data_IF_471175775585
#
_entry.id   IF_471175775585
#
_cell.length_a   1.000
_cell.length_b   1.000
_cell.length_c   1.000
_cell.angle_alpha   90.00
_cell.angle_beta   90.00
_cell.angle_gamma   90.00
#
_symmetry.space_group_name_H-M   'P 1'
#
loop_
_entity.id
_entity.type
_entity.pdbx_description
1 polymer ?
#
# COMPACT_ATOMS: atom_id res chain seq x y z
N UNK A 1 29.80 20.87 2.17
CA UNK A 1 29.60 19.83 2.06
C UNK A 1 27.53 20.29 1.61
N UNK A 2 27.26 19.96 0.12
CA UNK A 2 25.73 19.99 0.39
C UNK A 2 25.38 19.30 1.03
N UNK A 3 24.53 19.27 1.59
CA UNK A 3 23.58 17.82 2.39
C UNK A 3 22.60 17.96 1.05
N UNK A 4 22.97 16.73 0.54
CA UNK A 4 21.90 16.35 -0.49
C UNK A 4 20.66 15.96 0.58
N UNK A 5 19.59 17.03 0.41
CA UNK A 5 18.55 16.86 1.06
C UNK A 5 17.52 15.79 0.39
N UNK A 6 16.73 14.47 1.10
CA UNK A 6 16.69 13.65 0.53
C UNK A 6 15.08 13.79 -0.34
N UNK A 7 15.14 12.88 -1.28
CA UNK A 7 13.82 12.95 -2.32
C UNK A 7 12.58 13.08 -1.38
N UNK A 8 12.46 12.63 -0.60
CA UNK A 8 11.48 12.17 1.14
C UNK A 8 11.44 13.45 1.42
N UNK A 9 12.34 14.61 1.88
CA UNK A 9 12.21 15.47 2.64
C UNK A 9 10.82 16.62 2.28
N UNK A 10 9.95 16.84 1.89
CA UNK A 10 8.52 17.06 1.32
C UNK A 10 7.58 16.28 2.62
N UNK A 11 7.94 14.65 2.01
CA UNK A 11 6.84 14.49 2.73
C UNK A 11 7.12 14.07 4.37
N UNK A 12 8.72 13.43 4.58
CA UNK A 12 9.10 14.03 5.93
C UNK A 12 8.61 15.77 7.12
N UNK A 13 9.01 16.35 6.17
CA UNK A 13 8.53 17.44 6.54
C UNK A 13 6.72 17.37 7.19
N UNK A 14 6.16 17.18 6.06
CA UNK A 14 4.36 16.86 6.49
C UNK A 14 3.91 16.07 7.62
N UNK A 15 4.84 14.71 7.66
CA UNK A 15 4.67 14.09 8.61
C UNK A 15 5.06 14.59 10.18
N UNK A 16 6.12 15.01 10.32
CA UNK A 16 6.87 15.96 11.46
C UNK A 16 5.60 17.28 12.19
N UNK A 17 5.53 17.84 10.89
CA UNK A 17 3.93 18.44 11.05
C UNK A 17 2.80 18.03 11.24
N UNK A 18 2.22 17.17 10.67
CA UNK A 18 1.01 16.15 11.03
C UNK A 18 -0.01 16.73 9.83
N UNK A 19 0.99 17.25 9.06
CA UNK A 19 0.16 17.76 7.41
C UNK A 19 -0.72 16.75 7.26
N UNK A 20 -2.19 16.25 7.19
CA UNK A 20 -2.81 15.10 6.81
C UNK A 20 -3.38 15.71 5.41
N UNK A 21 -3.66 16.37 5.29
CA UNK A 21 -4.54 17.48 4.36
C UNK A 21 -3.28 17.12 3.24
N UNK A 22 -1.78 17.79 3.19
CA UNK A 22 -0.77 17.59 2.72
C UNK A 22 -0.27 16.23 2.14
N UNK A 23 -0.39 15.51 3.07
CA UNK A 23 -0.16 13.92 2.81
C UNK A 23 -0.61 13.40 2.07
N UNK A 24 -1.91 13.55 2.27
CA UNK A 24 -3.51 13.33 1.22
C UNK A 24 -3.81 13.22 -0.23
N UNK A 25 -3.21 14.49 -0.16
CA UNK A 25 -2.71 15.51 -1.70
C UNK A 25 -1.81 14.84 -2.09
N UNK A 26 -0.70 14.63 -1.47
CA UNK A 26 0.43 13.87 -2.54
C UNK A 26 0.41 12.14 -2.28
N UNK A 27 -0.49 11.15 -1.56
CA UNK A 27 -1.28 10.15 -2.00
C UNK A 27 -2.02 10.36 -3.49
N UNK A 28 -2.63 11.03 -3.23
CA UNK A 28 -3.60 11.39 -4.54
C UNK A 28 -3.20 11.56 -5.75
N UNK A 29 -1.80 11.83 -5.88
CA UNK A 29 -1.11 11.28 -7.27
C UNK A 29 -0.98 10.49 -7.82
N UNK A 30 -0.47 9.63 -6.61
CA UNK A 30 -0.43 8.19 -6.93
C UNK A 30 -1.88 7.20 -7.05
N UNK A 31 -2.44 7.81 -6.11
CA UNK A 31 -3.98 6.82 -6.29
C UNK A 31 -4.65 7.42 -7.26
N UNK A 32 -5.28 8.36 -7.88
CA UNK A 32 -6.08 9.14 -8.94
C UNK A 32 -7.43 9.74 -8.43
N UNK A 33 -7.48 9.83 -7.04
CA UNK A 33 -8.58 10.51 -6.44
C UNK A 33 -8.73 10.50 -4.92
N UNK A 34 -9.04 11.02 -4.47
CA UNK A 34 -9.29 10.66 -2.92
C UNK A 34 -10.89 9.78 -2.70
N UNK A 35 -10.18 9.24 -1.44
CA UNK A 35 -11.79 8.05 -1.13
C UNK A 35 -10.96 7.71 0.32
N UNK A 36 -12.11 7.73 1.22
CA UNK A 36 -11.68 6.95 2.64
C UNK A 36 -11.37 6.56 3.21
N UNK A 37 -10.54 5.23 2.18
CA UNK A 37 -9.89 3.83 2.30
C UNK A 37 -8.04 4.47 1.82
N UNK A 38 -8.04 5.55 1.27
CA UNK A 38 -6.76 6.26 0.80
C UNK A 38 -6.72 7.17 1.94
N UNK A 39 -7.44 7.59 2.92
CA UNK A 39 -7.86 8.51 3.82
C UNK A 39 -6.80 7.89 4.97
N UNK A 40 -7.69 6.58 5.46
CA UNK A 40 -6.72 5.31 6.54
C UNK A 40 -6.02 5.40 6.21
N UNK A 41 -5.30 5.13 4.94
CA UNK A 41 -3.97 4.47 4.82
C UNK A 41 -3.14 5.86 5.14
N UNK A 42 -3.15 6.98 4.70
CA UNK A 42 -2.48 8.64 5.16
C UNK A 42 -2.52 8.36 6.99
N UNK A 43 -3.63 8.26 7.45
CA UNK A 43 -3.84 8.31 8.55
C UNK A 43 -3.07 7.05 9.71
N UNK A 44 -3.31 5.80 9.48
CA UNK A 44 -2.69 5.08 9.67
C UNK A 44 -0.74 4.96 9.37
N UNK A 45 -0.72 5.50 8.32
CA UNK A 45 1.21 5.61 8.01
C UNK A 45 1.06 6.49 8.45
N UNK A 46 0.86 7.74 9.57
CA UNK A 46 1.31 9.03 9.60
C UNK A 46 1.21 8.74 11.24
N UNK A 47 0.22 7.78 11.99
CA UNK A 47 0.28 7.18 13.53
C UNK A 47 2.00 6.33 13.70
N UNK A 48 2.09 5.63 12.72
CA UNK A 48 3.07 4.40 12.65
C UNK A 48 4.64 4.86 12.51
N UNK A 49 4.53 5.91 11.61
CA UNK A 49 5.79 7.03 11.37
C UNK A 49 5.79 7.78 12.89
N UNK A 50 5.08 8.06 13.41
CA UNK A 50 5.19 9.22 14.74
C UNK A 50 5.50 7.85 15.89
N UNK A 51 4.31 6.71 15.78
CA UNK A 51 5.40 5.90 17.30
C UNK A 51 6.60 5.53 16.93
N UNK A 52 7.19 4.98 15.47
CA UNK A 52 8.70 4.60 15.32
C UNK A 52 9.57 5.67 15.88
N UNK A 53 9.24 6.93 15.11
CA UNK A 53 10.34 7.87 15.34
C UNK A 53 11.76 7.83 14.76
N UNK A 54 11.03 7.35 13.49
CA UNK A 54 12.06 6.80 12.22
C UNK A 54 11.65 7.85 11.27
N UNK A 55 12.53 8.16 10.35
CA UNK A 55 12.61 9.26 9.00
C UNK A 55 13.01 7.85 8.22
N UNK A 56 12.18 7.52 6.99
CA UNK A 56 12.95 6.86 5.89
C UNK A 56 13.00 7.39 4.81
N UNK A 57 14.55 7.31 4.73
CA UNK A 57 15.25 7.86 2.97
C UNK A 57 14.81 6.90 1.75
N UNK A 58 14.17 6.06 1.66
CA UNK A 58 13.83 4.85 0.69
C UNK A 58 15.39 3.94 0.70
N UNK A 59 15.83 3.75 1.76
CA UNK A 59 16.92 3.11 1.98
C UNK A 59 16.45 1.39 3.10
N UNK A 60 15.05 1.43 3.29
CA UNK A 60 14.44 0.24 3.74
C UNK A 60 14.70 0.41 5.49
N UNK A 61 14.97 1.51 6.03
CA UNK A 61 14.85 1.93 7.44
C UNK A 61 13.58 1.33 8.52
N UNK A 62 12.39 1.64 7.25
CA UNK A 62 11.42 0.81 7.93
C UNK A 62 10.39 -0.20 6.75
N UNK A 63 10.26 -1.21 7.05
CA UNK A 63 9.20 -1.94 6.10
C UNK A 63 7.78 -1.94 6.87
N UNK A 64 6.61 -1.95 5.62
CA UNK A 64 5.42 -2.03 6.11
C UNK A 64 5.05 -2.99 5.75
N UNK A 65 4.13 -4.26 5.89
CA UNK A 65 3.17 -5.43 6.13
C UNK A 65 1.83 -4.65 5.70
N UNK A 66 1.44 -5.05 4.68
CA UNK A 66 0.42 -4.52 4.39
C UNK A 66 -1.01 -5.84 3.72
N UNK A 67 -2.00 -5.91 4.14
CA UNK A 67 -2.86 -7.08 4.47
C UNK A 67 -3.81 -7.23 3.29
N UNK A 68 -3.92 -6.45 2.77
CA UNK A 68 -4.85 -5.70 1.48
C UNK A 68 -4.02 -5.23 0.45
N UNK A 69 -4.71 -5.29 -0.47
CA UNK A 69 -4.14 -4.72 -2.16
C UNK A 69 -5.28 -4.00 -2.18
N UNK A 70 -5.72 -2.68 -1.52
CA UNK A 70 -7.04 -1.20 -1.94
C UNK A 70 -6.55 -0.21 -1.92
N UNK A 71 -7.32 0.77 -1.86
CA UNK A 71 -6.78 2.07 -2.22
C UNK A 71 -6.19 2.51 -0.95
N UNK A 72 -6.20 1.81 0.86
CA UNK A 72 -5.23 1.92 2.05
C UNK A 72 -3.95 1.93 1.78
N UNK A 73 -3.36 1.15 1.12
CA UNK A 73 -2.40 0.48 0.87
C UNK A 73 -1.32 1.79 0.21
N UNK A 74 -2.01 2.17 -0.51
CA UNK A 74 -1.52 3.55 -1.47
C UNK A 74 -1.13 4.52 -0.38
N UNK A 75 -2.22 4.75 0.29
CA UNK A 75 -1.89 5.60 1.45
C UNK A 75 -0.23 5.45 2.44
N UNK A 76 -0.43 3.99 2.63
CA UNK A 76 0.71 3.49 3.65
C UNK A 76 2.19 3.94 2.55
N UNK A 77 2.05 3.62 1.65
CA UNK A 77 3.19 3.60 0.47
C UNK A 77 3.57 5.02 0.56
N UNK A 78 2.85 6.00 0.17
CA UNK A 78 3.02 7.60 0.14
C UNK A 78 3.52 7.85 1.27
N UNK A 79 3.25 7.79 2.80
CA UNK A 79 3.56 8.11 3.97
C UNK A 79 4.60 7.29 4.51
N UNK A 80 4.76 6.19 4.27
CA UNK A 80 5.83 4.97 4.96
C UNK A 80 7.17 5.39 3.80
N UNK A 81 6.72 5.70 3.04
CA UNK A 81 8.05 5.58 1.93
C UNK A 81 8.22 4.16 1.43
N UNK A 82 7.54 2.86 1.73
CA UNK A 82 7.78 1.87 1.92
C UNK A 82 6.75 1.22 0.23
N UNK A 83 7.67 1.10 -0.88
CA UNK A 83 7.03 0.56 -1.99
C UNK A 83 7.40 -0.70 -2.42
N UNK A 84 6.17 -0.80 -3.73
CA UNK A 84 6.99 -2.35 -4.27
C UNK A 84 8.18 -2.32 -5.02
N UNK A 85 8.77 -1.35 -5.37
CA UNK A 85 9.92 -1.20 -6.40
C UNK A 85 11.04 -0.78 -5.42
N UNK A 86 11.28 -0.83 -3.94
CA UNK A 86 12.19 -0.69 -3.17
C UNK A 86 12.05 -1.91 -2.37
N UNK A 87 11.44 -2.71 -2.00
CA UNK A 87 11.27 -3.72 -1.14
C UNK A 87 10.93 -3.70 -0.11
N UNK A 88 10.44 -2.57 0.41
CA UNK A 88 10.19 -2.41 1.84
C UNK A 88 8.54 -2.14 1.71
N UNK A 89 7.85 -2.67 1.00
CA UNK A 89 6.32 -2.88 1.09
C UNK A 89 5.77 -4.10 0.81
N UNK A 90 5.81 -4.98 1.85
CA UNK A 90 5.77 -6.22 2.31
C UNK A 90 3.88 -6.47 1.66
N UNK A 91 3.76 -7.57 0.99
CA UNK A 91 2.11 -7.91 0.92
C UNK A 91 1.94 -8.97 1.33
N UNK A 92 0.87 -9.14 2.28
CA UNK A 92 0.42 -10.46 2.86
C UNK A 92 -0.99 -10.68 2.13
N UNK A 93 -1.56 -11.94 1.49
CA UNK A 93 -2.71 -11.64 0.84
C UNK A 93 -3.60 -11.97 2.00
N UNK A 94 -4.20 -11.87 2.79
CA UNK A 94 -4.80 -11.49 3.77
C UNK A 94 -6.42 -11.37 3.69
N UNK A 95 -6.64 -10.14 2.66
CA UNK A 95 -8.01 -9.53 2.68
C UNK A 95 -8.53 -9.18 4.04
N UNK A 96 -6.88 -8.74 4.75
CA UNK A 96 -7.56 -7.59 5.76
C UNK A 96 -6.99 -6.37 5.66
N UNK A 97 -7.80 -4.79 5.70
CA UNK A 97 -7.40 -3.65 5.36
C UNK A 97 -6.62 -3.07 7.03
N UNK A 98 -5.24 -3.83 6.60
CA UNK A 98 -4.12 -3.68 8.23
C UNK A 98 -2.95 -3.25 7.36
N UNK A 99 -1.85 -3.27 8.57
CA UNK A 99 -0.71 -2.57 8.03
C UNK A 99 0.30 -3.00 8.99
N UNK A 100 1.35 -3.69 9.26
CA UNK A 100 2.36 -3.45 10.09
C UNK A 100 3.48 -2.83 10.09
N UNK A 101 4.03 -1.77 10.53
CA UNK A 101 5.14 -1.03 9.65
C UNK A 101 5.87 -0.75 11.51
N UNK A 102 7.19 -1.53 10.83
CA UNK A 102 8.35 -1.82 11.62
C UNK A 102 9.10 -1.33 11.51
N UNK A 103 10.46 -0.56 12.26
CA UNK A 103 11.87 -0.22 12.37
C UNK A 103 12.82 -1.73 11.73
N UNK A 104 13.74 -1.41 11.21
CA UNK A 104 14.19 -2.50 10.69
C UNK A 104 15.22 -3.28 11.67
N UNK A 105 16.05 -1.41 12.43
CA UNK A 105 16.96 -1.90 13.49
C UNK A 105 17.07 -2.79 14.60
N UNK A 106 15.75 -3.09 14.82
CA UNK A 106 14.99 -3.74 16.22
C UNK A 106 13.61 -4.49 16.29
N UNK A 107 13.17 -4.50 15.06
CA UNK A 107 11.60 -4.79 15.01
C UNK A 107 10.83 -4.72 15.74
N UNK A 108 11.28 -3.47 16.21
CA UNK A 108 9.88 -2.18 17.18
C UNK A 108 9.04 -2.29 15.86
N UNK A 109 7.30 -2.86 16.01
CA UNK A 109 6.34 -2.23 15.18
C UNK A 109 4.87 -1.77 15.86
N UNK A 110 4.30 -1.22 14.58
CA UNK A 110 2.91 -0.93 15.24
C UNK A 110 2.01 -1.53 14.25
N UNK A 111 0.83 -2.27 14.71
CA UNK A 111 0.17 -2.93 13.16
C UNK A 111 -1.78 -2.51 14.19
N UNK A 112 -2.22 -1.81 12.91
CA UNK A 112 -3.17 -0.97 12.51
C UNK A 112 -4.11 -1.80 11.62
N UNK A 113 -5.06 -2.59 12.03
CA UNK A 113 -6.43 -2.98 11.68
C UNK A 113 -7.57 -2.09 11.45
N UNK A 114 -8.36 -1.80 10.39
CA UNK A 114 -9.45 -1.03 10.25
C UNK A 114 -10.50 -2.33 10.80
N UNK A 115 -11.39 -1.38 12.11
CA UNK A 115 -12.61 -1.86 12.52
C UNK A 115 -13.40 -2.56 11.76
N UNK A 116 -13.66 -3.69 12.03
CA UNK A 116 -14.89 -4.53 11.12
C UNK A 116 -16.31 -3.81 10.76
N UNK A 117 -16.40 -2.71 11.20
CA UNK A 117 -17.67 -1.99 11.64
C UNK A 117 -17.45 -0.96 11.12
N UNK A 118 -16.38 -0.56 10.39
CA UNK A 118 -15.52 0.32 9.97
C UNK A 118 -17.08 1.26 8.94
N UNK A 119 -17.06 0.38 7.70
CA UNK A 119 -17.90 0.73 6.45
C UNK A 119 -19.66 1.25 7.51
N UNK A 120 -19.99 0.30 8.03
CA UNK A 120 -21.34 0.24 8.64
C UNK A 120 -21.92 1.83 9.41
N UNK A 121 -20.36 1.98 10.39
CA UNK A 121 -20.05 3.12 10.90
C UNK A 121 -20.06 4.51 9.94
N UNK A 122 -19.44 4.43 8.50
CA UNK A 122 -19.11 5.27 7.97
C UNK A 122 -20.67 5.63 7.05
N UNK A 123 -21.07 4.98 6.82
CA UNK A 123 -22.49 4.88 5.74
C UNK A 123 -23.83 5.41 7.42
N UNK A 124 -23.40 5.13 8.09
CA UNK A 124 -24.58 5.64 9.08
C UNK A 124 -24.01 7.37 9.27
N UNK A 125 -22.76 7.38 9.20
CA UNK A 125 -22.30 9.18 9.69
C UNK A 125 -22.92 9.92 8.31
N UNK A 126 -22.67 9.12 7.32
CA UNK A 126 -22.90 9.73 5.41
C UNK A 126 -23.77 9.36 4.61
N UNK A 127 -24.97 9.44 5.42
CA UNK A 127 -26.61 8.38 4.67
C UNK A 127 -26.21 8.85 3.12
N UNK A 128 -25.96 9.59 2.40
CA UNK A 128 -26.20 10.19 1.58
C UNK A 128 -24.75 9.13 0.49
N UNK A 129 -24.07 8.89 0.99
CA UNK A 129 -22.80 7.80 0.11
C UNK A 129 -23.25 6.80 0.21
N UNK A 130 -23.67 5.60 0.98
CA UNK A 130 -24.34 4.60 0.95
C UNK A 130 -24.78 4.14 -0.56
N UNK A 131 -25.79 4.57 -1.27
CA UNK A 131 -26.53 4.55 -2.01
C UNK A 131 -26.33 5.00 -3.06
N UNK A 132 -25.22 5.95 -3.29
CA UNK A 132 -24.25 6.16 -4.31
C UNK A 132 -23.26 5.33 -4.65
N UNK A 133 -22.69 4.58 -3.55
CA UNK A 133 -21.27 3.63 -3.42
C UNK A 133 -22.01 2.17 -3.70
N UNK A 134 -23.18 1.88 -3.71
CA UNK A 134 -24.08 0.87 -3.85
C UNK A 134 -24.18 0.89 -5.57
N UNK A 135 -24.62 2.13 -6.11
CA UNK A 135 -24.83 2.08 -7.38
C UNK A 135 -23.82 1.83 -8.42
N UNK A 136 -22.20 3.72 -8.13
CA UNK A 136 -21.51 3.81 -8.64
C UNK A 136 -20.18 2.45 -9.00
N UNK A 137 -19.97 2.30 -7.39
CA UNK A 137 -18.83 1.19 -7.32
C UNK A 137 -19.49 -0.15 -7.63
N UNK A 138 -19.96 -0.65 -6.61
CA UNK A 138 -20.64 -1.85 -6.54
C UNK A 138 -21.45 -2.63 -7.60
N UNK A 139 -22.56 -1.69 -8.37
CA UNK A 139 -23.10 -2.56 -9.90
C UNK A 139 -22.60 -1.60 -10.93
N UNK A 140 -21.62 -0.30 -10.80
CA UNK A 140 -21.37 -0.10 -11.94
C UNK A 140 -22.31 0.55 -13.31
N UNK A 141 -22.94 0.95 -12.12
CA UNK A 141 -24.92 1.32 -12.92
C UNK A 141 -24.96 3.13 -12.92
N UNK A 142 -24.01 3.69 -12.74
CA UNK A 142 -24.00 5.22 -12.19
C UNK A 142 -23.75 5.89 -13.29
N UNK A 143 -24.80 7.31 -13.92
CA UNK A 143 -24.69 7.72 -15.20
C UNK A 143 -23.41 8.60 -14.38
N UNK A 144 -23.37 9.52 -15.71
CA UNK A 144 -22.01 10.41 -15.45
C UNK A 144 -22.55 11.72 -14.12
N UNK A 145 -23.45 11.81 -14.23
CA UNK A 145 -24.01 13.07 -13.00
C UNK A 145 -23.98 12.12 -12.01
N UNK A 146 -24.20 10.51 -11.49
CA UNK A 146 -24.17 9.61 -10.47
C UNK A 146 -22.65 10.00 -10.04
N UNK A 147 -22.02 9.77 -11.01
CA UNK A 147 -20.46 9.23 -10.51
C UNK A 147 -19.66 10.87 -10.46
N UNK A 148 -20.20 11.92 -10.66
CA UNK A 148 -19.68 13.36 -10.58
C UNK A 148 -19.83 13.66 -9.00
N UNK A 149 -21.53 13.20 -8.50
CA UNK A 149 -21.66 13.50 -6.99
C UNK A 149 -21.17 12.60 -6.28
N UNK A 150 -20.93 11.30 -6.93
CA UNK A 150 -20.10 10.35 -5.65
C UNK A 150 -18.76 10.58 -5.60
N UNK A 151 -18.05 11.37 -6.05
CA UNK A 151 -16.33 11.57 -6.65
C UNK A 151 -16.62 12.36 -5.76
N UNK A 152 -17.37 14.02 -5.18
CA UNK A 152 -17.50 15.06 -4.62
C UNK A 152 -17.90 14.56 -3.06
N UNK A 153 -18.95 13.59 -3.02
CA UNK A 153 -18.95 13.48 -1.89
C UNK A 153 -18.09 12.57 -0.97
N UNK A 154 -17.69 11.63 -1.57
CA UNK A 154 -16.45 10.84 -1.40
C UNK A 154 -14.96 11.26 -1.02
N UNK A 155 -15.28 12.31 -1.91
CA UNK A 155 -13.59 13.31 -1.67
C UNK A 155 -14.03 13.93 -0.06
N UNK A 156 -15.10 14.81 -0.17
CA UNK A 156 -15.73 15.68 1.00
C UNK A 156 -15.30 14.16 2.17
N UNK A 157 -16.00 13.14 2.04
CA UNK A 157 -16.00 12.00 3.43
C UNK A 157 -14.58 11.32 3.63
N UNK A 158 -13.63 11.41 2.61
CA UNK A 158 -12.65 11.29 2.89
C UNK A 158 -11.74 12.40 4.02
N UNK A 159 -11.75 13.33 3.34
CA UNK A 159 -11.65 14.49 4.40
C UNK A 159 -11.82 14.39 5.72
N UNK A 160 -13.07 14.36 5.94
CA UNK A 160 -13.73 14.19 7.41
C UNK A 160 -12.89 13.32 7.99
N UNK A 161 -12.86 12.13 7.30
CA UNK A 161 -12.71 10.88 8.10
C UNK A 161 -11.35 10.81 8.53
N UNK A 162 -10.40 11.51 7.96
CA UNK A 162 -9.21 11.94 7.79
C UNK A 162 -8.98 13.11 9.45
N UNK A 163 -9.87 14.27 9.41
CA UNK A 163 -9.67 15.01 10.16
C UNK A 163 -10.61 14.77 10.91
N UNK A 164 -11.61 14.67 11.28
CA UNK A 164 -12.80 14.78 12.10
C UNK A 164 -12.65 13.49 13.27
N UNK A 165 -12.22 12.08 12.64
CA UNK A 165 -12.47 11.12 13.06
C UNK A 165 -11.73 10.57 14.07
N UNK A 166 -11.52 10.20 15.17
CA UNK A 166 -10.74 9.48 16.26
C UNK A 166 -10.04 8.38 15.55
N UNK A 167 -8.61 8.55 15.45
CA UNK A 167 -8.10 7.38 15.28
C UNK A 167 -8.79 6.24 15.64
N UNK A 168 -8.83 5.95 17.23
CA UNK A 168 -8.97 4.89 18.05
C UNK A 168 -10.60 4.42 17.47
N UNK A 169 -11.69 5.39 16.77
CA UNK A 169 -12.80 4.42 16.31
C UNK A 169 -12.44 3.85 15.18
N UNK A 170 -11.61 4.06 14.16
CA UNK A 170 -11.30 3.58 12.86
C UNK A 170 -10.52 2.58 13.12
N UNK A 171 -9.68 2.43 13.96
CA UNK A 171 -8.77 0.94 14.01
C UNK A 171 -8.26 0.69 15.49
N UNK A 172 -8.13 -0.80 15.48
CA UNK A 172 -7.41 -1.50 16.24
C UNK A 172 -6.12 -1.59 16.43
N UNK A 173 -5.44 -1.11 17.29
CA UNK A 173 -3.99 -0.58 16.92
C UNK A 173 -3.16 -1.64 18.20
N UNK A 174 -2.27 -2.56 18.13
CA UNK A 174 -1.08 -3.19 18.98
C UNK A 174 0.32 -3.12 18.26
N UNK A 175 0.89 -2.54 19.96
CA UNK A 175 2.20 -2.82 19.52
C UNK A 175 2.92 -4.02 19.87
N UNK A 176 3.79 -4.29 18.85
CA UNK A 176 4.56 -5.73 19.01
C UNK A 176 6.09 -5.41 18.37
N UNK A 177 6.74 -6.49 18.27
CA UNK A 177 8.14 -6.83 18.07
C UNK A 177 8.27 -7.71 17.10
N UNK A 178 8.36 -7.73 15.84
CA UNK A 178 8.48 -8.71 14.82
C UNK A 178 9.72 -8.78 14.26
N UNK A 179 9.92 -10.38 14.07
CA UNK A 179 11.13 -10.52 13.19
C UNK A 179 11.04 -9.98 11.88
N UNK A 180 12.06 -8.90 11.84
CA UNK A 180 12.58 -8.27 10.21
C UNK A 180 12.34 -9.47 8.88
N UNK A 181 11.66 -9.44 8.21
CA UNK A 181 12.04 -9.55 6.66
C UNK A 181 13.66 -8.93 6.17
N UNK A 182 14.17 -10.35 6.04
CA UNK A 182 15.77 -9.89 4.85
C UNK A 182 15.56 -8.89 4.02
N UNK A 183 16.49 -8.13 4.06
CA UNK A 183 16.95 -7.21 3.34
C UNK A 183 16.53 -7.69 1.66
N UNK A 184 16.19 -6.59 0.58
CA UNK A 184 16.04 -7.34 -0.95
C UNK A 184 17.62 -7.56 -1.25
N UNK A 185 17.79 -8.46 -2.09
CA UNK A 185 18.84 -9.41 -2.20
C UNK A 185 19.45 -9.08 -4.26
N UNK A 186 20.25 -8.42 -4.03
CA UNK A 186 20.91 -8.02 -5.55
C UNK A 186 21.16 -9.20 -5.92
N UNK A 187 21.30 -9.65 -7.05
CA UNK A 187 20.57 -10.60 -8.04
C UNK A 187 21.38 -10.98 -8.86
N UNK A 188 22.17 -11.54 -9.47
CA UNK A 188 22.63 -11.61 -11.13
C UNK A 188 21.54 -11.85 -11.76
N UNK A 189 22.12 -10.95 -13.15
CA UNK A 189 21.06 -11.44 -14.41
C UNK A 189 21.55 -12.07 -15.69
N UNK A 190 20.87 -13.60 -15.77
CA UNK A 190 21.16 -14.38 -16.62
C UNK A 190 20.07 -14.08 -17.96
N UNK A 191 20.76 -14.39 -18.98
CA UNK A 191 19.99 -14.47 -20.34
C UNK A 191 19.01 -15.95 -20.38
N UNK A 192 18.06 -15.64 -20.97
CA UNK A 192 16.81 -16.86 -21.26
C UNK A 192 17.62 -17.11 -22.62
N UNK A 193 17.66 -18.90 -22.65
CA UNK A 193 18.32 -18.76 -24.36
C UNK A 193 17.37 -19.13 -25.33
N UNK A 194 15.80 -19.12 -25.00
CA UNK A 194 14.91 -18.96 -25.74
C UNK A 194 14.02 -17.74 -26.08
N UNK A 195 13.78 -17.02 -25.05
CA UNK A 195 13.49 -15.75 -25.92
C UNK A 195 14.24 -14.55 -25.39
N UNK A 196 15.63 -14.53 -25.21
CA UNK A 196 16.74 -13.55 -25.06
C UNK A 196 16.72 -12.44 -24.09
N UNK A 197 15.36 -12.52 -23.19
CA UNK A 197 15.82 -11.63 -22.28
C UNK A 197 16.05 -11.76 -21.26
N UNK A 198 16.76 -10.90 -20.51
CA UNK A 198 17.38 -10.73 -19.04
C UNK A 198 16.41 -11.29 -17.99
N UNK A 199 17.12 -11.84 -17.16
CA UNK A 199 15.75 -12.47 -16.22
C UNK A 199 16.91 -12.73 -14.67
N UNK A 200 16.20 -12.35 -13.88
CA UNK A 200 16.94 -12.34 -12.24
C UNK A 200 17.33 -14.22 -12.00
N UNK A 201 18.04 -14.41 -11.48
CA UNK A 201 18.71 -15.70 -11.49
C UNK A 201 18.02 -16.42 -10.96
N UNK A 202 17.39 -16.09 -9.71
CA UNK A 202 16.64 -16.89 -8.89
C UNK A 202 15.13 -17.53 -9.71
N UNK A 203 14.71 -16.65 -11.07
CA UNK A 203 13.59 -17.16 -12.10
C UNK A 203 14.25 -17.56 -13.07
N UNK A 204 15.41 -18.06 -13.13
CA UNK A 204 15.95 -19.11 -14.12
C UNK A 204 15.69 -20.58 -13.50
N UNK A 205 15.40 -20.96 -14.95
CA UNK A 205 15.32 -22.57 -14.94
C UNK A 205 16.61 -23.25 -15.75
N UNK A 206 16.95 -24.49 -15.26
CA UNK A 206 17.52 -25.17 -16.25
C UNK A 206 17.16 -26.07 -17.17
N UNK A 207 16.80 -26.47 -18.35
CA UNK A 207 15.91 -27.23 -19.14
C UNK A 207 17.19 -27.86 -20.27
N UNK A 208 17.47 -29.45 -20.44
CA UNK A 208 18.23 -29.88 -21.47
C UNK A 208 19.37 -28.97 -21.55
N UNK A 209 20.08 -28.42 -20.00
CA UNK A 209 21.63 -27.69 -20.27
C UNK A 209 21.06 -26.46 -20.56
N UNK A 210 20.15 -25.60 -20.88
CA UNK A 210 20.01 -24.39 -21.63
C UNK A 210 19.25 -23.42 -20.44
N UNK A 211 19.68 -22.70 -19.89
CA UNK A 211 18.69 -21.59 -19.00
C UNK A 211 17.64 -20.73 -19.53
N UNK A 212 16.89 -20.87 -19.26
CA UNK A 212 15.08 -20.60 -19.48
C UNK A 212 14.82 -19.86 -18.74
N UNK A 213 13.89 -18.92 -19.02
CA UNK A 213 12.68 -18.22 -18.20
C UNK A 213 11.68 -19.23 -17.53
N UNK A 214 10.68 -18.34 -16.57
CA UNK A 214 9.71 -19.38 -16.23
C UNK A 214 9.13 -19.48 -17.24
N UNK A 215 8.38 -18.48 -17.92
CA UNK A 215 7.55 -18.33 -18.84
C UNK A 215 8.21 -19.18 -19.98
N UNK A 216 9.31 -19.43 -20.26
CA UNK A 216 9.66 -20.05 -21.63
C UNK A 216 9.42 -21.66 -20.92
N UNK A 217 10.10 -21.97 -19.94
CA UNK A 217 10.23 -22.89 -19.24
C UNK A 217 8.84 -23.76 -19.07
N UNK A 218 7.52 -23.35 -19.37
CA UNK A 218 6.29 -23.36 -19.27
C UNK A 218 5.99 -23.72 -17.75
N UNK A 219 6.62 -23.18 -16.61
CA UNK A 219 6.34 -23.23 -15.26
C UNK A 219 5.17 -22.11 -14.69
N UNK A 220 4.87 -22.39 -13.66
CA UNK A 220 3.96 -21.53 -13.11
C UNK A 220 4.69 -20.36 -12.36
N UNK A 221 4.42 -19.00 -12.07
CA UNK A 221 4.57 -17.85 -11.88
C UNK A 221 3.37 -17.43 -10.70
N UNK A 222 3.96 -16.82 -9.77
CA UNK A 222 2.62 -15.91 -9.09
C UNK A 222 2.35 -14.33 -9.92
N UNK A 223 1.09 -14.41 -9.90
CA UNK A 223 0.45 -12.83 -10.02
C UNK A 223 -0.26 -12.75 -8.92
N UNK A 224 0.16 -10.97 -8.98
CA UNK A 224 -1.06 -10.30 -8.32
C UNK A 224 -1.96 -9.85 -8.82
N UNK A 225 -3.61 -9.92 -8.71
CA UNK A 225 -4.25 -9.23 -9.27
C UNK A 225 -5.17 -8.54 -8.25
N UNK A 226 -6.40 -7.63 -8.29
CA UNK A 226 -7.68 -7.17 -7.93
C UNK A 226 -8.51 -8.66 -7.12
N UNK A 227 -7.73 -9.89 -7.29
CA UNK A 227 -8.60 -10.86 -6.86
C UNK A 227 -7.59 -11.65 -5.74
N UNK A 228 -6.37 -10.76 -5.39
CA UNK A 228 -5.37 -11.58 -4.91
C UNK A 228 -4.22 -11.75 -5.79
N UNK A 229 -3.20 -13.27 -5.02
CA UNK A 229 -2.48 -13.54 -5.59
C UNK A 229 -3.01 -14.94 -5.93
N UNK A 230 -2.51 -15.01 -7.18
CA UNK A 230 -2.78 -16.49 -8.21
C UNK A 230 -1.58 -17.25 -8.77
N UNK A 231 -1.47 -18.29 -8.96
CA UNK A 231 -0.24 -18.51 -9.95
C UNK A 231 -1.16 -18.92 -11.54
N UNK A 232 -0.11 -18.38 -12.47
CA UNK A 232 -0.39 -18.25 -13.87
C UNK A 232 0.57 -19.45 -14.82
N UNK A 233 0.46 -20.21 -15.63
CA UNK A 233 0.84 -20.46 -17.05
C UNK A 233 0.35 -20.29 -18.30
N UNK A 234 1.62 -19.36 -18.89
CA UNK A 234 1.92 -19.19 -20.33
C UNK A 234 1.64 -20.20 -20.95
N UNK A 235 0.81 -20.61 -21.94
CA UNK A 235 0.61 -21.71 -22.53
C UNK A 235 1.27 -21.40 -24.08
#
# INVERSE_FOLDING_TARGET
MHEHASARQAVETMIRSRDLEGLLRHAETIHGHRCPFLALGVKAGQYAMDFLDQENTGMEEVAAIVECNNCFTDGIQVVTGCTFGNNALIYKDLGKTAVTVARRQNGAAVRLVVHPDFRQRLFARYPAAGPLFEKVVMQRQGTAEDQHRFHHLWEAVARRELEEVDLSEQFLIETCTIQMPALARILATEVCTRCGEGVMESRIRVQAGQKVCLACAGEEYAILTGQGIGCRREI
#
